data_IF_796328657693
#
_entry.id   IF_796328657693
#
_cell.length_a   1.000
_cell.length_b   1.000
_cell.length_c   1.000
_cell.angle_alpha   90.00
_cell.angle_beta   90.00
_cell.angle_gamma   90.00
#
_symmetry.space_group_name_H-M   'P 1'
#
loop_
_entity.id
_entity.type
_entity.pdbx_description
1 polymer ?
#
# COMPACT_ATOMS: atom_id res chain seq x y z
N UNK A 1 3.57 5.98 11.03
CA UNK A 1 4.24 6.11 9.65
C UNK A 1 4.97 4.88 9.83
N UNK A 2 5.21 3.98 8.59
CA UNK A 2 5.93 2.58 8.96
C UNK A 2 6.81 2.97 7.08
N UNK A 3 7.73 2.80 7.88
CA UNK A 3 9.76 2.96 6.19
C UNK A 3 9.98 2.06 6.22
N UNK A 4 11.22 1.72 5.60
CA UNK A 4 12.46 0.94 5.71
C UNK A 4 13.26 1.47 7.04
N UNK A 5 14.51 0.54 6.92
CA UNK A 5 15.56 1.56 7.79
C UNK A 5 16.65 2.42 6.95
N UNK A 6 16.46 2.58 6.03
CA UNK A 6 16.62 3.38 4.88
C UNK A 6 17.36 4.68 5.84
N UNK A 7 18.62 5.04 5.79
CA UNK A 7 19.38 6.42 6.28
C UNK A 7 18.23 7.69 6.25
N UNK A 8 17.68 7.90 5.10
CA UNK A 8 16.84 8.98 4.72
C UNK A 8 15.75 8.69 6.02
N UNK A 9 15.29 8.06 6.73
CA UNK A 9 14.51 8.11 7.87
C UNK A 9 15.13 7.39 8.97
N UNK A 10 16.17 7.52 9.28
CA UNK A 10 17.04 7.48 10.98
C UNK A 10 17.55 8.72 10.77
N UNK A 11 17.44 9.84 10.03
CA UNK A 11 18.51 11.09 10.19
C UNK A 11 17.48 11.76 11.50
N UNK A 12 18.45 12.41 11.92
CA UNK A 12 17.94 13.61 12.80
C UNK A 12 16.79 14.56 12.39
N UNK A 13 16.87 15.36 11.18
CA UNK A 13 16.49 16.01 10.59
C UNK A 13 14.46 15.42 10.25
N UNK A 14 14.38 13.90 9.96
CA UNK A 14 13.25 13.25 10.19
C UNK A 14 12.64 12.91 11.10
N UNK A 15 13.28 12.79 12.08
CA UNK A 15 12.77 12.47 13.63
C UNK A 15 12.51 14.18 13.84
N UNK A 16 13.25 15.08 13.74
CA UNK A 16 12.71 16.13 14.03
C UNK A 16 11.01 16.60 13.87
N UNK A 17 11.09 16.24 12.21
CA UNK A 17 10.45 16.50 11.58
C UNK A 17 8.77 15.42 11.81
N UNK A 18 8.87 14.53 12.58
CA UNK A 18 7.68 13.62 12.45
C UNK A 18 7.45 14.40 14.11
N UNK A 19 8.22 13.85 14.96
CA UNK A 19 8.23 15.23 16.11
C UNK A 19 7.17 16.52 16.21
N UNK A 20 7.74 17.18 15.23
CA UNK A 20 6.89 18.19 14.74
C UNK A 20 5.35 18.34 14.51
N UNK A 21 5.20 16.84 14.02
CA UNK A 21 3.96 16.92 13.15
C UNK A 21 2.78 15.72 13.92
N UNK A 22 3.64 15.21 14.91
CA UNK A 22 2.74 13.84 16.04
C UNK A 22 2.87 12.72 15.22
N UNK A 23 4.04 12.71 14.43
CA UNK A 23 4.48 11.27 13.24
C UNK A 23 4.64 10.47 14.36
N UNK A 24 4.07 9.12 14.56
CA UNK A 24 4.70 8.14 15.62
C UNK A 24 5.43 7.18 14.10
N UNK A 25 7.40 7.56 13.82
CA UNK A 25 7.47 6.71 12.94
C UNK A 25 7.82 5.06 13.44
N UNK A 26 8.00 4.22 12.22
CA UNK A 26 7.59 3.07 12.83
C UNK A 26 8.99 2.23 11.35
N UNK A 27 10.08 1.43 12.52
CA UNK A 27 10.53 0.89 11.04
C UNK A 27 10.30 -0.60 11.00
N UNK A 28 10.37 -0.39 9.71
CA UNK A 28 9.83 -2.47 9.31
C UNK A 28 11.33 -2.94 9.33
N UNK A 29 10.61 -4.32 9.59
CA UNK A 29 12.02 -5.15 9.89
C UNK A 29 11.89 -5.72 8.27
N UNK A 30 13.75 -5.80 7.92
CA UNK A 30 14.29 -5.97 6.38
C UNK A 30 13.94 -7.56 6.89
N UNK A 31 13.69 -8.55 7.83
CA UNK A 31 13.26 -9.64 7.52
C UNK A 31 12.42 -10.58 6.46
N UNK A 32 10.80 -9.53 6.59
CA UNK A 32 9.86 -9.95 6.28
C UNK A 32 9.12 -8.74 5.34
N UNK A 33 9.37 -9.06 4.32
CA UNK A 33 8.80 -8.27 2.72
C UNK A 33 7.57 -8.65 2.66
N UNK A 34 6.98 -9.62 3.09
CA UNK A 34 5.40 -9.94 3.12
C UNK A 34 4.78 -8.79 3.96
N UNK A 35 5.11 -8.67 4.76
CA UNK A 35 4.45 -7.17 5.39
C UNK A 35 4.62 -5.96 4.91
N UNK A 36 5.63 -5.78 4.19
CA UNK A 36 5.89 -4.65 3.45
C UNK A 36 5.31 -4.57 2.00
N UNK A 37 4.44 -5.71 1.43
CA UNK A 37 4.05 -6.41 -0.30
C UNK A 37 3.16 -5.11 -0.60
N UNK A 38 2.47 -4.81 0.14
CA UNK A 38 1.62 -3.63 -0.03
C UNK A 38 2.23 -2.81 -1.48
N UNK A 39 3.57 -1.96 -0.05
CA UNK A 39 4.11 -0.95 -0.58
C UNK A 39 5.05 -1.52 -1.85
N UNK A 40 5.43 -2.34 -2.11
CA UNK A 40 6.92 -2.88 -3.16
C UNK A 40 5.77 -3.57 -4.43
N UNK A 41 4.14 -3.65 -4.49
CA UNK A 41 2.76 -3.89 -5.00
C UNK A 41 3.22 -2.43 -5.64
N UNK A 42 2.60 -1.59 -5.10
CA UNK A 42 2.12 -0.11 -5.12
C UNK A 42 3.33 0.33 -5.82
N UNK A 43 4.42 0.18 -5.41
CA UNK A 43 5.90 1.18 -6.37
C UNK A 43 6.19 0.11 -7.74
N UNK A 44 5.70 -1.51 -7.88
CA UNK A 44 5.86 -1.63 -9.07
C UNK A 44 4.80 -1.63 -10.37
N UNK A 45 3.66 -1.17 -9.32
CA UNK A 45 2.57 -0.35 -10.48
C UNK A 45 3.00 0.86 -10.88
N UNK A 46 3.70 1.85 -9.79
CA UNK A 46 3.92 2.82 -10.34
C UNK A 46 5.16 2.90 -11.52
N UNK A 47 6.14 2.41 -10.99
CA UNK A 47 7.21 2.03 -12.25
C UNK A 47 6.51 1.64 -13.40
N UNK A 48 5.31 0.65 -13.34
CA UNK A 48 4.76 0.38 -14.41
C UNK A 48 4.36 1.09 -15.17
N UNK A 49 3.73 2.34 -14.88
CA UNK A 49 3.12 3.82 -15.19
C UNK A 49 4.31 4.49 -15.63
N UNK A 50 5.12 4.93 -15.02
CA UNK A 50 6.15 5.74 -15.26
C UNK A 50 6.79 5.29 -16.70
N UNK A 51 6.69 3.84 -16.98
CA UNK A 51 7.57 3.51 -17.69
C UNK A 51 6.59 3.64 -19.62
N UNK A 52 5.20 3.51 -19.24
CA UNK A 52 4.55 3.72 -20.42
C UNK A 52 4.51 4.75 -20.40
N UNK A 53 4.62 5.91 -20.05
CA UNK A 53 4.13 7.54 -20.02
C UNK A 53 5.49 8.41 -20.04
N UNK A 54 6.59 7.71 -20.53
CA UNK A 54 7.97 8.31 -20.17
C UNK A 54 8.57 7.93 -21.20
N UNK A 55 8.58 8.85 -22.45
CA UNK A 55 9.36 9.22 -23.69
C UNK A 55 10.63 9.74 -23.69
N UNK A 56 11.42 9.28 -24.50
CA UNK A 56 12.62 10.35 -24.05
C UNK A 56 13.43 10.94 -22.67
N UNK A 57 12.79 9.99 -22.12
CA UNK A 57 13.35 10.51 -20.38
C UNK A 57 12.71 11.89 -19.80
N UNK A 58 11.53 12.11 -20.66
CA UNK A 58 10.86 12.58 -20.18
C UNK A 58 9.33 11.99 -19.91
N UNK A 59 8.85 12.45 -18.71
CA UNK A 59 7.34 12.08 -18.55
C UNK A 59 5.86 12.90 -18.86
N UNK A 60 5.36 12.29 -19.82
CA UNK A 60 4.23 13.01 -20.36
C UNK A 60 2.99 13.13 -19.10
N UNK A 61 3.03 14.18 -18.79
CA UNK A 61 2.75 14.69 -17.18
C UNK A 61 1.58 14.98 -17.54
N UNK A 62 0.49 14.82 -18.73
CA UNK A 62 -0.72 15.25 -18.32
C UNK A 62 -1.39 13.80 -18.47
N UNK A 63 -0.71 12.78 -19.32
CA UNK A 63 -1.35 10.77 -19.59
C UNK A 63 -0.83 10.56 -18.55
N UNK A 64 0.48 10.79 -17.55
CA UNK A 64 1.28 9.89 -16.40
C UNK A 64 -0.35 10.66 -15.27
N UNK A 65 -0.46 11.54 -15.22
CA UNK A 65 -1.55 12.13 -13.72
C UNK A 65 -3.15 11.56 -14.06
N UNK A 66 -3.41 11.26 -15.19
CA UNK A 66 -5.05 10.78 -16.36
C UNK A 66 -4.66 8.84 -15.70
N UNK A 67 -3.86 8.44 -16.06
CA UNK A 67 -3.38 7.05 -15.89
C UNK A 67 -3.18 7.10 -14.33
N UNK A 68 -2.56 7.83 -13.64
CA UNK A 68 -2.83 7.63 -12.11
C UNK A 68 -3.96 7.70 -11.28
N UNK A 69 -4.74 8.92 -11.60
CA UNK A 69 -6.29 8.89 -11.44
C UNK A 69 -6.80 7.72 -11.95
N UNK A 70 -6.96 7.05 -13.14
CA UNK A 70 -7.48 5.73 -12.81
C UNK A 70 -7.39 4.59 -11.81
N UNK A 71 -5.60 4.36 -11.49
CA UNK A 71 -5.04 3.71 -10.76
C UNK A 71 -5.68 3.52 -9.58
N UNK A 72 -5.91 5.00 -9.41
CA UNK A 72 -6.75 5.80 -7.62
C UNK A 72 -8.76 4.91 -7.89
N UNK A 73 -8.89 4.57 -9.06
CA UNK A 73 -9.85 4.44 -9.25
C UNK A 73 -10.48 2.97 -9.31
N UNK A 74 -9.27 2.48 -9.42
CA UNK A 74 -9.26 0.50 -10.12
C UNK A 74 -9.73 -0.37 -8.20
N UNK A 75 -10.74 -1.01 -7.97
CA UNK A 75 -10.92 -1.68 -6.76
C UNK A 75 -9.79 -2.81 -6.71
N UNK A 76 -9.54 -3.01 -5.37
CA UNK A 76 -8.04 -3.79 -5.04
C UNK A 76 -9.20 -5.03 -4.49
N UNK A 77 -8.08 -6.31 -4.14
CA UNK A 77 -8.36 -7.28 -3.59
C UNK A 77 -9.67 -7.64 -2.25
N UNK A 78 -10.01 -6.34 -1.52
CA UNK A 78 -10.88 -6.00 -0.82
C UNK A 78 -12.06 -5.64 -1.79
N UNK A 79 -12.08 -5.30 -2.88
CA UNK A 79 -13.55 -4.93 -3.03
C UNK A 79 -13.67 -3.45 -3.29
N UNK A 80 -12.71 -2.47 -2.51
CA UNK A 80 -12.73 -1.13 -2.76
C UNK A 80 -11.43 -0.45 -3.51
N UNK A 81 -11.35 0.47 -3.73
CA UNK A 81 -10.39 1.50 -4.59
C UNK A 81 -9.77 2.60 -3.38
N UNK A 82 -9.09 2.57 -3.88
CA UNK A 82 -7.84 3.66 -2.99
C UNK A 82 -9.02 4.92 -2.90
N UNK A 83 -9.65 5.48 -4.04
CA UNK A 83 -10.31 6.66 -3.94
C UNK A 83 -11.85 6.47 -2.91
N UNK A 84 -12.61 5.03 -3.24
CA UNK A 84 -13.07 4.88 -2.21
C UNK A 84 -12.98 5.19 -0.65
N UNK A 85 -11.93 3.81 -0.15
CA UNK A 85 -11.48 4.20 1.11
C UNK A 85 -11.07 5.38 1.24
N UNK A 86 -10.56 6.33 0.72
CA UNK A 86 -10.39 7.80 1.14
C UNK A 86 -11.59 9.11 1.07
N UNK A 87 -12.45 8.93 0.35
CA UNK A 87 -14.04 9.88 -0.30
C UNK A 87 -15.01 9.61 0.11
N UNK A 88 -15.13 7.75 0.22
CA UNK A 88 -16.18 7.13 0.14
C UNK A 88 -16.76 7.06 -0.92
N UNK A 89 -16.00 7.14 -1.89
CA UNK A 89 -16.73 7.29 -3.69
C UNK A 89 -15.70 7.03 -4.38
N UNK A 90 -16.05 6.83 -5.57
CA UNK A 90 -15.12 6.94 -7.20
C UNK A 90 -15.14 8.39 -7.47
N UNK A 91 -13.62 8.79 -8.08
CA UNK A 91 -13.56 10.02 -8.66
C UNK A 91 -13.92 9.66 -10.32
N UNK A 92 -14.32 10.57 -10.64
CA UNK A 92 -14.33 10.92 -12.17
C UNK A 92 -13.69 10.98 -13.03
N UNK A 93 -13.14 9.60 -13.94
CA UNK A 93 -11.98 10.07 -15.28
C UNK A 93 -12.20 10.27 -15.95
N UNK A 94 -11.21 10.02 -17.41
CA UNK A 94 -11.47 10.28 -18.49
C UNK A 94 -12.06 8.97 -19.05
N UNK A 95 -12.41 7.45 -18.30
CA UNK A 95 -12.98 6.57 -18.77
C UNK A 95 -14.75 6.60 -18.95
N UNK A 96 -15.25 6.33 -19.53
CA UNK A 96 -16.85 5.84 -19.46
C UNK A 96 -17.04 5.05 -18.42
N UNK A 97 -17.12 5.01 -17.37
CA UNK A 97 -18.02 4.62 -16.55
C UNK A 97 -19.55 4.21 -15.58
N UNK A 98 -20.08 3.34 -15.09
CA UNK A 98 -21.48 3.41 -15.22
C UNK A 98 -21.71 4.50 -13.84
N UNK A 99 -22.59 5.05 -13.63
CA UNK A 99 -22.70 6.01 -12.49
C UNK A 99 -22.89 5.36 -11.42
N UNK A 100 -23.08 4.27 -10.96
CA UNK A 100 -23.29 3.72 -9.67
C UNK A 100 -21.93 3.46 -9.59
N UNK A 101 -20.57 3.46 -9.99
CA UNK A 101 -18.90 3.88 -9.53
C UNK A 101 -19.56 5.25 -8.53
N UNK A 102 -20.02 5.74 -8.49
CA UNK A 102 -19.64 7.38 -8.14
C UNK A 102 -20.81 7.57 -6.67
N UNK A 103 -21.17 6.28 -6.44
CA UNK A 103 -22.03 6.75 -5.32
C UNK A 103 -21.39 6.72 -4.33
N UNK A 104 -21.54 6.49 -2.94
CA UNK A 104 -21.69 6.94 -1.79
C UNK A 104 -21.18 5.61 -0.97
N UNK A 105 -19.94 5.03 -1.32
CA UNK A 105 -19.96 3.46 -0.38
C UNK A 105 -20.44 3.19 1.04
N UNK A 106 -21.60 2.66 1.27
CA UNK A 106 -22.45 2.18 2.74
C UNK A 106 -21.10 1.90 3.63
N UNK A 107 -21.31 2.30 5.02
CA UNK A 107 -20.59 1.65 6.17
C UNK A 107 -20.69 0.01 6.13
N UNK A 108 -21.91 -0.07 5.54
CA UNK A 108 -21.24 -1.61 5.75
C UNK A 108 -20.43 -2.60 4.88
N UNK A 109 -20.60 -1.92 3.63
CA UNK A 109 -19.77 -2.09 2.58
C UNK A 109 -18.26 -2.16 2.99
N UNK A 110 -18.05 -0.62 3.94
CA UNK A 110 -16.36 -0.23 3.92
C UNK A 110 -15.97 -1.42 5.18
N UNK A 111 -17.33 -1.77 6.14
CA UNK A 111 -16.79 -3.25 7.32
C UNK A 111 -16.88 -3.94 6.58
N UNK A 112 -17.33 -4.67 5.07
CA UNK A 112 -17.21 -5.78 4.99
C UNK A 112 -15.48 -5.69 4.38
N UNK A 113 -15.28 -4.80 3.83
CA UNK A 113 -13.85 -4.66 2.85
C UNK A 113 -12.95 -4.67 3.96
N UNK A 114 -12.73 -4.00 4.79
CA UNK A 114 -11.89 -3.74 6.40
C UNK A 114 -11.85 -5.43 6.65
N UNK A 115 -13.34 -5.93 7.02
CA UNK A 115 -12.48 -7.79 7.45
C UNK A 115 -11.91 -8.25 6.61
N UNK A 116 -12.12 -8.41 5.22
CA UNK A 116 -11.22 -8.96 4.17
C UNK A 116 -9.66 -8.67 3.82
N UNK A 117 -9.40 -7.18 4.38
CA UNK A 117 -8.43 -6.66 4.70
C UNK A 117 -7.98 -7.06 5.91
N UNK A 118 -8.10 -6.97 6.99
CA UNK A 118 -7.83 -7.56 8.21
C UNK A 118 -7.64 -9.06 7.93
N UNK A 119 -8.66 -10.09 7.81
CA UNK A 119 -8.33 -11.28 7.55
C UNK A 119 -6.85 -11.88 6.73
N UNK A 120 -6.54 -10.85 5.00
CA UNK A 120 -5.41 -11.63 4.34
C UNK A 120 -4.05 -11.00 5.65
N UNK A 121 -4.39 -9.99 6.21
CA UNK A 121 -3.05 -9.39 7.16
C UNK A 121 -2.71 -10.60 8.34
N UNK A 122 -4.03 -10.94 8.72
CA UNK A 122 -4.23 -11.87 10.07
C UNK A 122 -3.14 -13.00 9.61
N UNK A 123 -3.88 -13.90 7.92
CA UNK A 123 -2.75 -14.63 7.30
C UNK A 123 -1.41 -14.81 6.99
N UNK A 124 -0.93 -13.53 6.48
CA UNK A 124 0.18 -13.07 6.81
C UNK A 124 0.98 -13.49 8.51
N UNK A 125 0.52 -12.87 9.24
CA UNK A 125 1.29 -13.08 10.39
C UNK A 125 0.99 -14.49 11.00
N UNK A 126 0.26 -15.13 10.57
CA UNK A 126 -0.15 -16.22 11.57
C UNK A 126 1.52 -17.25 10.64
N UNK A 127 1.37 -16.92 9.19
CA UNK A 127 2.89 -17.14 8.24
C UNK A 127 4.36 -16.96 9.23
N UNK A 128 3.85 -15.96 9.06
CA UNK A 128 5.11 -15.50 9.96
C UNK A 128 5.72 -15.82 11.18
N UNK A 129 4.59 -16.44 12.08
CA UNK A 129 4.64 -17.03 13.05
C UNK A 129 5.48 -18.23 13.37
N UNK A 130 4.51 -18.99 12.25
CA UNK A 130 4.44 -20.27 12.24
C UNK A 130 6.85 -20.65 11.41
N UNK A 131 6.90 -19.57 10.44
CA UNK A 131 8.47 -19.34 10.10
C UNK A 131 8.88 -19.21 11.44
N UNK A 132 9.13 -18.36 12.64
CA UNK A 132 9.97 -17.96 12.92
C UNK A 132 10.06 -19.18 14.02
N UNK A 133 8.52 -19.98 14.60
CA UNK A 133 8.83 -21.08 15.30
C UNK A 133 9.63 -22.19 14.50
N UNK A 134 9.71 -22.42 13.64
CA UNK A 134 10.65 -23.53 12.63
C UNK A 134 12.02 -23.15 12.41
N UNK A 135 12.29 -22.08 13.00
CA UNK A 135 13.50 -21.57 12.88
C UNK A 135 14.17 -21.19 14.01
N UNK A 136 13.95 -21.43 14.93
CA UNK A 136 13.98 -21.10 16.35
C UNK A 136 14.28 -22.89 17.01
N UNK A 137 13.83 -23.92 16.57
CA UNK A 137 13.80 -25.03 16.63
C UNK A 137 15.09 -25.81 15.77
N UNK A 138 15.48 -24.96 14.36
CA UNK A 138 16.68 -25.60 14.09
C UNK A 138 17.93 -24.75 14.26
N UNK A 139 17.70 -23.83 15.26
CA UNK A 139 18.85 -23.21 15.55
C UNK A 139 19.34 -23.94 17.31
N UNK A 140 18.54 -24.15 17.80
CA UNK A 140 18.39 -25.08 18.64
C UNK A 140 18.67 -26.28 18.54
N UNK A 141 18.48 -27.14 17.56
CA UNK A 141 19.10 -28.74 17.21
C UNK A 141 20.67 -28.65 16.56
N UNK A 142 21.37 -27.55 16.27
CA UNK A 142 22.30 -27.27 16.08
C UNK A 142 23.37 -26.52 16.98
N UNK A 143 23.09 -26.54 18.01
CA UNK A 143 24.32 -26.63 19.67
C UNK A 143 23.85 -28.01 20.33
#
# INVERSE_FOLDING_TARGET
>A
MKTDGGPQFASVEFLDFCRSDAIQPVVSSAYYPQLNGHDDATVKMLKGLVKKHCVNNRIDQDAFDAALLECRNVPREDGLSPTQWLFCRGLRTHILTHHLNYEIVGQSERDRALEKRRLSILEIKIDMTKVLESRKDYVLAKK
#
